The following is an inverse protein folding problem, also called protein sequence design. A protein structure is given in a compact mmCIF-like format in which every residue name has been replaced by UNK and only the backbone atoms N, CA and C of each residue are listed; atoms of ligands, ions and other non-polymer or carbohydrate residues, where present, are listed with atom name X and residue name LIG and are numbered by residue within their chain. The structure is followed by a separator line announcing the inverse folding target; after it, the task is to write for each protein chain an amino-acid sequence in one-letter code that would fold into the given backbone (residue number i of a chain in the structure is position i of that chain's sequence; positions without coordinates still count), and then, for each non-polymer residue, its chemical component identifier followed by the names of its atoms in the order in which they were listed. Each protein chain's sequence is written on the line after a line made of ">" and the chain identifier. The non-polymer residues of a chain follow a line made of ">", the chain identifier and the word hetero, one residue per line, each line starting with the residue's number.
data_IF_085301324660
#
_entry.id   IF_085301324660
#
_cell.length_a   1.000
_cell.length_b   1.000
_cell.length_c   1.000
_cell.angle_alpha   90.00
_cell.angle_beta   90.00
_cell.angle_gamma   90.00
#
_symmetry.space_group_name_H-M   'P 1'
#
loop_
_entity.id
_entity.type
_entity.pdbx_description
1 polymer ?
2 polymer ?
3 non-polymer ?
4 non-polymer ?
5 non-polymer ?
6 water ?
#
# COMPACT_ATOMS: atom_id res chain seq x y z
N UNK A 6 15.86 -27.63 -9.77
CA UNK A 6 14.71 -26.76 -9.56
C UNK A 6 14.67 -26.15 -8.16
N UNK A 7 15.30 -24.99 -8.01
CA UNK A 7 15.41 -24.31 -6.74
C UNK A 7 14.29 -23.30 -6.57
N UNK A 8 14.04 -22.92 -5.31
CA UNK A 8 13.11 -21.84 -4.96
C UNK A 8 13.85 -20.84 -4.09
N UNK A 9 14.47 -19.86 -4.74
CA UNK A 9 15.13 -18.74 -4.06
C UNK A 9 14.14 -17.59 -4.09
N UNK A 10 13.60 -17.23 -2.93
CA UNK A 10 12.47 -16.32 -2.80
C UNK A 10 12.96 -14.95 -2.35
N UNK A 11 12.45 -13.91 -3.00
CA UNK A 11 12.51 -12.56 -2.49
C UNK A 11 11.11 -11.94 -2.62
N UNK A 12 10.89 -10.86 -1.89
CA UNK A 12 9.60 -10.19 -1.86
C UNK A 12 9.81 -8.71 -2.11
N UNK A 13 8.86 -8.08 -2.81
CA UNK A 13 8.93 -6.64 -3.01
C UNK A 13 7.54 -6.04 -2.83
N UNK A 14 7.49 -4.84 -2.25
CA UNK A 14 6.25 -4.08 -2.14
C UNK A 14 5.40 -4.34 -0.91
N UNK A 15 5.81 -5.24 -0.01
CA UNK A 15 5.01 -5.61 1.15
C UNK A 15 5.46 -4.83 2.37
N UNK A 16 4.49 -4.40 3.18
CA UNK A 16 4.81 -3.81 4.46
C UNK A 16 5.27 -4.90 5.43
N UNK A 17 5.86 -4.46 6.54
CA UNK A 17 6.52 -5.37 7.47
C UNK A 17 5.59 -6.49 7.92
N UNK A 18 4.36 -6.14 8.31
CA UNK A 18 3.44 -7.14 8.85
C UNK A 18 3.05 -8.17 7.79
N UNK A 19 2.83 -7.72 6.54
CA UNK A 19 2.52 -8.65 5.45
C UNK A 19 3.72 -9.55 5.17
N UNK A 20 4.91 -8.96 5.15
CA UNK A 20 6.13 -9.72 4.90
C UNK A 20 6.37 -10.77 6.00
N UNK A 21 6.14 -10.39 7.26
CA UNK A 21 6.28 -11.34 8.36
C UNK A 21 5.35 -12.53 8.19
N UNK A 22 4.10 -12.29 7.78
CA UNK A 22 3.17 -13.39 7.62
C UNK A 22 3.59 -14.31 6.48
N UNK A 23 4.11 -13.74 5.40
CA UNK A 23 4.50 -14.56 4.25
C UNK A 23 5.76 -15.36 4.55
N UNK A 24 6.72 -14.75 5.25
CA UNK A 24 7.95 -15.49 5.55
C UNK A 24 7.65 -16.62 6.52
N UNK A 25 6.69 -16.44 7.43
CA UNK A 25 6.28 -17.51 8.32
C UNK A 25 5.78 -18.72 7.52
N UNK A 26 5.05 -18.48 6.44
CA UNK A 26 4.56 -19.57 5.61
C UNK A 26 5.69 -20.28 4.86
N UNK A 27 6.80 -19.57 4.60
CA UNK A 27 7.93 -20.21 3.92
C UNK A 27 8.55 -21.31 4.75
N UNK A 28 8.35 -21.28 6.07
CA UNK A 28 8.91 -22.33 6.92
C UNK A 28 8.26 -23.67 6.67
N UNK A 29 7.16 -23.72 5.92
CA UNK A 29 6.51 -24.97 5.57
C UNK A 29 7.03 -25.56 4.27
N UNK A 30 8.00 -24.91 3.63
CA UNK A 30 8.46 -25.31 2.30
C UNK A 30 9.98 -25.28 2.25
N UNK A 31 10.56 -26.22 1.51
CA UNK A 31 12.00 -26.17 1.25
C UNK A 31 12.29 -25.02 0.29
N UNK A 32 13.14 -24.11 0.72
CA UNK A 32 13.41 -22.92 -0.09
C UNK A 32 14.54 -22.12 0.54
N UNK A 33 14.96 -21.09 -0.19
CA UNK A 33 15.85 -20.06 0.30
C UNK A 33 15.09 -18.75 0.31
N UNK A 34 15.24 -17.96 1.38
CA UNK A 34 14.71 -16.60 1.40
C UNK A 34 15.86 -15.63 1.60
N UNK A 35 15.92 -14.60 0.76
CA UNK A 35 16.98 -13.61 0.86
C UNK A 35 16.37 -12.30 1.31
N UNK A 36 16.72 -11.87 2.52
CA UNK A 36 16.32 -10.56 3.02
C UNK A 36 17.36 -9.56 2.56
N UNK A 37 16.95 -8.66 1.67
CA UNK A 37 17.78 -7.55 1.19
C UNK A 37 16.86 -6.62 0.42
N UNK A 38 17.17 -5.32 0.47
CA UNK A 38 16.51 -4.39 -0.43
C UNK A 38 16.94 -4.60 -1.88
N UNK A 39 18.05 -5.31 -2.08
CA UNK A 39 18.63 -5.49 -3.39
C UNK A 39 18.08 -6.73 -4.07
N UNK A 40 18.11 -6.73 -5.39
CA UNK A 40 17.91 -7.96 -6.14
C UNK A 40 19.09 -8.88 -5.92
N UNK A 41 18.81 -10.13 -5.53
CA UNK A 41 19.84 -11.11 -5.22
C UNK A 41 19.59 -12.41 -5.97
N UNK A 42 19.22 -12.32 -7.24
CA UNK A 42 19.13 -13.47 -8.14
C UNK A 42 18.09 -14.49 -7.66
N UNK A 43 16.95 -13.99 -7.19
CA UNK A 43 15.85 -14.88 -6.84
C UNK A 43 15.31 -15.58 -8.07
N UNK A 44 14.87 -16.83 -7.88
CA UNK A 44 14.14 -17.53 -8.93
C UNK A 44 12.67 -17.15 -8.95
N UNK A 45 12.13 -16.80 -7.78
CA UNK A 45 10.73 -16.41 -7.62
C UNK A 45 10.69 -15.12 -6.81
N UNK A 46 10.20 -14.06 -7.43
CA UNK A 46 9.93 -12.80 -6.76
C UNK A 46 8.45 -12.72 -6.45
N UNK A 47 8.11 -12.48 -5.19
CA UNK A 47 6.72 -12.27 -4.80
C UNK A 47 6.49 -10.76 -4.75
N UNK A 48 5.61 -10.25 -5.59
CA UNK A 48 5.39 -8.82 -5.73
C UNK A 48 3.99 -8.46 -5.24
N UNK A 49 3.92 -7.45 -4.36
CA UNK A 49 2.63 -6.96 -3.89
C UNK A 49 1.82 -6.35 -5.04
N UNK A 50 2.49 -5.71 -5.99
CA UNK A 50 1.83 -5.03 -7.09
C UNK A 50 2.86 -4.82 -8.19
N UNK A 51 2.37 -4.51 -9.38
CA UNK A 51 3.29 -4.08 -10.43
C UNK A 51 3.99 -2.80 -9.96
N UNK A 52 5.28 -2.71 -10.23
CA UNK A 52 6.05 -1.58 -9.70
C UNK A 52 7.39 -1.51 -10.42
N UNK A 53 8.22 -0.53 -10.00
CA UNK A 53 9.53 -0.29 -10.59
C UNK A 53 10.63 -0.35 -9.53
N UNK A 54 10.48 -1.26 -8.56
CA UNK A 54 11.53 -1.50 -7.59
C UNK A 54 12.72 -2.15 -8.28
N UNK A 55 13.88 -2.09 -7.62
CA UNK A 55 15.04 -2.79 -8.15
C UNK A 55 14.74 -4.26 -8.34
N UNK A 56 14.09 -4.90 -7.36
CA UNK A 56 13.78 -6.32 -7.46
C UNK A 56 12.88 -6.61 -8.65
N UNK A 57 11.83 -5.79 -8.84
CA UNK A 57 10.89 -6.06 -9.91
C UNK A 57 11.55 -5.89 -11.28
N UNK A 58 12.30 -4.79 -11.47
CA UNK A 58 12.92 -4.56 -12.77
C UNK A 58 14.00 -5.60 -13.06
N UNK A 59 14.79 -5.94 -12.05
CA UNK A 59 15.85 -6.93 -12.25
C UNK A 59 15.26 -8.30 -12.54
N UNK A 60 14.20 -8.69 -11.84
CA UNK A 60 13.59 -9.99 -12.10
C UNK A 60 13.02 -10.06 -13.51
N UNK A 61 12.41 -8.97 -13.99
CA UNK A 61 11.97 -8.90 -15.38
C UNK A 61 13.15 -9.08 -16.32
N UNK A 62 14.25 -8.37 -16.05
CA UNK A 62 15.39 -8.39 -16.96
C UNK A 62 16.01 -9.77 -17.05
N UNK A 63 15.88 -10.57 -16.00
CA UNK A 63 16.44 -11.92 -15.98
C UNK A 63 15.39 -12.99 -16.31
N UNK A 64 14.16 -12.59 -16.62
CA UNK A 64 13.13 -13.55 -16.95
C UNK A 64 12.72 -14.46 -15.81
N UNK A 65 12.75 -13.96 -14.58
CA UNK A 65 12.36 -14.76 -13.43
C UNK A 65 10.84 -14.81 -13.29
N UNK A 66 10.38 -15.70 -12.41
CA UNK A 66 8.97 -15.73 -12.03
C UNK A 66 8.69 -14.57 -11.09
N UNK A 67 7.70 -13.75 -11.44
CA UNK A 67 7.19 -12.71 -10.57
C UNK A 67 5.73 -13.03 -10.31
N UNK A 68 5.39 -13.30 -9.06
CA UNK A 68 4.14 -13.95 -8.70
C UNK A 68 3.42 -13.16 -7.62
N UNK A 69 2.15 -13.50 -7.42
CA UNK A 69 1.36 -12.92 -6.34
C UNK A 69 1.59 -13.68 -5.05
N UNK A 70 1.19 -13.07 -3.94
CA UNK A 70 1.40 -13.70 -2.64
C UNK A 70 0.60 -14.99 -2.50
N UNK A 71 -0.48 -15.15 -3.28
CA UNK A 71 -1.24 -16.40 -3.27
C UNK A 71 -0.36 -17.60 -3.59
N UNK A 72 0.73 -17.40 -4.34
CA UNK A 72 1.63 -18.52 -4.63
C UNK A 72 2.22 -19.10 -3.35
N UNK A 73 2.60 -18.24 -2.40
CA UNK A 73 3.12 -18.72 -1.13
C UNK A 73 2.00 -19.31 -0.28
N UNK A 74 0.87 -18.60 -0.19
CA UNK A 74 -0.22 -19.05 0.66
C UNK A 74 -0.70 -20.44 0.23
N UNK A 75 -0.92 -20.62 -1.08
CA UNK A 75 -1.45 -21.90 -1.56
C UNK A 75 -0.40 -22.99 -1.53
N UNK A 76 0.86 -22.67 -1.84
CA UNK A 76 1.90 -23.70 -1.77
C UNK A 76 2.10 -24.19 -0.34
N UNK A 77 2.13 -23.27 0.62
CA UNK A 77 2.30 -23.69 2.00
C UNK A 77 1.14 -24.56 2.45
N UNK A 78 -0.09 -24.19 2.09
CA UNK A 78 -1.24 -25.01 2.45
C UNK A 78 -1.14 -26.40 1.83
N UNK A 79 -0.64 -26.50 0.60
CA UNK A 79 -0.53 -27.79 -0.06
C UNK A 79 0.70 -28.57 0.35
N UNK A 80 1.62 -27.95 1.10
CA UNK A 80 2.84 -28.63 1.50
C UNK A 80 3.82 -28.86 0.37
N UNK A 81 3.72 -28.11 -0.72
CA UNK A 81 4.55 -28.36 -1.89
C UNK A 81 4.47 -27.13 -2.79
N UNK A 82 5.59 -26.76 -3.40
CA UNK A 82 5.59 -25.66 -4.36
C UNK A 82 4.73 -26.02 -5.57
N UNK A 83 3.75 -25.18 -5.87
CA UNK A 83 2.80 -25.46 -6.92
C UNK A 83 3.28 -24.93 -8.27
N UNK A 84 2.52 -25.24 -9.31
CA UNK A 84 2.78 -24.69 -10.63
C UNK A 84 2.64 -23.17 -10.55
N UNK A 85 3.67 -22.46 -11.04
CA UNK A 85 3.69 -21.00 -10.98
C UNK A 85 2.68 -20.34 -11.91
N UNK A 86 2.19 -21.04 -12.94
CA UNK A 86 1.57 -20.39 -14.09
C UNK A 86 0.43 -19.45 -13.70
N UNK A 87 -0.54 -19.93 -12.92
CA UNK A 87 -1.71 -19.10 -12.67
C UNK A 87 -1.46 -18.00 -11.64
N UNK A 88 -0.28 -17.95 -11.03
CA UNK A 88 0.06 -16.94 -10.04
C UNK A 88 0.94 -15.85 -10.60
N UNK A 89 1.30 -15.95 -11.87
CA UNK A 89 2.25 -15.00 -12.47
C UNK A 89 1.59 -13.65 -12.69
N UNK A 90 2.34 -12.59 -12.40
CA UNK A 90 1.95 -11.27 -12.86
C UNK A 90 2.06 -11.25 -14.38
N UNK A 91 0.91 -11.20 -15.05
CA UNK A 91 0.85 -11.37 -16.49
C UNK A 91 -0.01 -12.53 -16.93
N UNK A 92 -0.38 -13.43 -16.01
CA UNK A 92 -1.28 -14.52 -16.36
C UNK A 92 -2.62 -13.99 -16.86
N UNK A 93 -3.13 -12.93 -16.25
CA UNK A 93 -4.38 -12.34 -16.67
C UNK A 93 -4.23 -10.82 -16.66
N UNK A 94 -4.67 -10.19 -17.74
CA UNK A 94 -4.50 -8.74 -17.94
C UNK A 94 -5.82 -8.04 -17.63
N UNK A 95 -5.73 -6.98 -16.83
CA UNK A 95 -6.88 -6.12 -16.51
C UNK A 95 -7.14 -5.17 -17.67
N UNK A 96 -8.33 -5.24 -18.26
CA UNK A 96 -8.60 -4.36 -19.38
C UNK A 96 -8.74 -2.91 -18.94
N UNK A 97 -9.19 -2.70 -17.70
CA UNK A 97 -9.38 -1.38 -17.08
C UNK A 97 -8.32 -1.23 -15.99
N UNK A 98 -7.25 -0.49 -16.27
CA UNK A 98 -6.11 -0.47 -15.37
C UNK A 98 -5.31 0.81 -15.56
N UNK A 99 -4.66 1.26 -14.47
CA UNK A 99 -3.67 2.33 -14.58
C UNK A 99 -2.41 1.88 -15.27
N UNK A 100 -2.24 0.58 -15.45
CA UNK A 100 -1.04 0.00 -16.05
C UNK A 100 -1.36 -0.50 -17.44
N UNK A 101 -0.46 -0.22 -18.38
CA UNK A 101 -0.64 -0.62 -19.76
C UNK A 101 -0.64 -2.14 -19.87
N UNK A 102 -1.26 -2.67 -20.92
CA UNK A 102 -1.16 -4.12 -21.16
C UNK A 102 0.27 -4.60 -21.22
N UNK A 103 1.18 -3.79 -21.76
CA UNK A 103 2.59 -4.18 -21.80
C UNK A 103 3.16 -4.28 -20.39
N UNK A 104 2.89 -3.29 -19.53
CA UNK A 104 3.43 -3.38 -18.17
C UNK A 104 2.83 -4.54 -17.39
N UNK A 105 1.51 -4.77 -17.53
CA UNK A 105 0.88 -5.86 -16.78
C UNK A 105 1.41 -7.22 -17.18
N UNK A 106 1.86 -7.35 -18.43
CA UNK A 106 2.35 -8.62 -18.96
C UNK A 106 3.86 -8.75 -18.90
N UNK A 107 4.56 -7.70 -18.49
CA UNK A 107 6.03 -7.67 -18.59
C UNK A 107 6.72 -8.88 -17.97
N UNK A 108 6.36 -9.33 -16.76
CA UNK A 108 7.10 -10.50 -16.22
C UNK A 108 6.93 -11.73 -17.07
N UNK A 109 5.71 -12.01 -17.52
CA UNK A 109 5.47 -13.16 -18.40
C UNK A 109 6.14 -12.97 -19.74
N UNK A 110 6.07 -11.77 -20.32
CA UNK A 110 6.68 -11.52 -21.62
C UNK A 110 8.16 -11.84 -21.61
N UNK A 111 8.87 -11.37 -20.58
CA UNK A 111 10.32 -11.59 -20.55
C UNK A 111 10.67 -13.04 -20.22
N UNK A 112 9.96 -13.64 -19.26
CA UNK A 112 10.22 -15.04 -18.95
C UNK A 112 10.07 -15.90 -20.20
N UNK A 113 8.97 -15.71 -20.94
CA UNK A 113 8.73 -16.52 -22.13
C UNK A 113 9.68 -16.14 -23.27
N UNK A 114 10.01 -14.85 -23.40
CA UNK A 114 10.87 -14.43 -24.51
C UNK A 114 12.29 -14.94 -24.34
N UNK A 115 12.83 -14.88 -23.12
CA UNK A 115 14.19 -15.37 -22.91
C UNK A 115 14.25 -16.88 -23.10
N UNK A 116 13.21 -17.61 -22.71
CA UNK A 116 13.18 -19.04 -23.01
C UNK A 116 13.11 -19.28 -24.51
N UNK A 117 12.31 -18.48 -25.23
CA UNK A 117 12.14 -18.67 -26.66
C UNK A 117 13.46 -18.47 -27.41
N UNK A 118 14.14 -17.36 -27.14
CA UNK A 118 15.34 -17.00 -27.89
C UNK A 118 16.60 -17.65 -27.34
N UNK A 119 16.60 -18.09 -26.09
CA UNK A 119 17.78 -18.62 -25.46
C UNK A 119 18.68 -17.58 -24.82
N UNK A 120 18.34 -16.30 -24.91
CA UNK A 120 19.19 -15.27 -24.34
C UNK A 120 19.11 -15.30 -22.81
N UNK A 121 20.20 -14.97 -22.11
CA UNK A 121 20.19 -15.05 -20.65
C UNK A 121 19.62 -13.84 -19.94
N UNK A 122 19.30 -12.78 -20.68
CA UNK A 122 18.71 -11.59 -20.09
C UNK A 122 18.29 -10.60 -21.16
N UNK A 123 17.46 -9.64 -20.74
CA UNK A 123 16.90 -8.64 -21.64
C UNK A 123 17.94 -7.70 -22.22
N UNK A 124 19.10 -7.56 -21.57
CA UNK A 124 20.14 -6.64 -22.00
C UNK A 124 21.40 -7.37 -22.45
N UNK A 125 21.29 -8.65 -22.78
CA UNK A 125 22.47 -9.39 -23.18
C UNK A 125 23.06 -8.79 -24.46
N UNK A 126 24.39 -8.65 -24.47
CA UNK A 126 25.22 -8.02 -25.52
C UNK A 126 25.22 -6.50 -25.40
N UNK A 127 24.46 -5.91 -24.48
CA UNK A 127 24.60 -4.48 -24.22
C UNK A 127 25.91 -4.21 -23.52
N UNK A 128 26.56 -3.11 -23.89
CA UNK A 128 27.77 -2.63 -23.21
C UNK A 128 27.50 -1.17 -22.86
N UNK A 129 27.27 -0.89 -21.58
CA UNK A 129 26.60 0.33 -21.14
C UNK A 129 27.57 1.20 -20.35
N UNK A 130 27.65 2.48 -20.72
CA UNK A 130 28.26 3.50 -19.87
C UNK A 130 27.14 4.25 -19.17
N UNK A 131 27.23 4.35 -17.85
CA UNK A 131 26.29 5.13 -17.06
C UNK A 131 26.89 6.49 -16.73
N UNK A 132 26.15 7.56 -17.04
CA UNK A 132 26.50 8.90 -16.61
C UNK A 132 25.43 9.40 -15.65
N UNK A 133 25.44 8.86 -14.43
CA UNK A 133 24.42 9.13 -13.44
C UNK A 133 24.84 10.32 -12.60
N UNK A 134 23.88 11.18 -12.28
CA UNK A 134 24.11 12.36 -11.47
C UNK A 134 24.99 12.03 -10.27
N UNK A 135 26.01 12.88 -10.05
CA UNK A 135 27.07 12.53 -9.11
C UNK A 135 26.60 12.52 -7.66
N UNK A 136 25.44 13.13 -7.36
CA UNK A 136 24.96 13.18 -5.99
C UNK A 136 24.24 11.92 -5.57
N UNK A 137 24.05 10.95 -6.47
CA UNK A 137 23.22 9.80 -6.19
C UNK A 137 23.92 8.52 -6.60
N UNK A 138 23.49 7.41 -6.00
CA UNK A 138 24.05 6.10 -6.29
C UNK A 138 23.45 5.54 -7.58
N UNK A 139 24.31 5.04 -8.46
CA UNK A 139 23.84 4.28 -9.61
C UNK A 139 23.67 2.80 -9.30
N UNK A 140 23.85 2.41 -8.03
CA UNK A 140 24.01 1.00 -7.69
C UNK A 140 22.79 0.16 -8.07
N UNK A 141 21.59 0.67 -7.83
CA UNK A 141 20.39 -0.10 -8.19
C UNK A 141 20.26 -0.26 -9.69
N UNK A 142 20.52 0.81 -10.46
CA UNK A 142 20.49 0.69 -11.91
C UNK A 142 21.50 -0.35 -12.38
N UNK A 143 22.69 -0.35 -11.77
CA UNK A 143 23.72 -1.30 -12.19
C UNK A 143 23.26 -2.73 -11.95
N UNK A 144 22.63 -3.00 -10.81
CA UNK A 144 22.19 -4.37 -10.55
C UNK A 144 21.06 -4.79 -11.46
N UNK A 145 20.18 -3.87 -11.87
CA UNK A 145 19.16 -4.20 -12.86
C UNK A 145 19.80 -4.51 -14.20
N UNK A 146 20.72 -3.66 -14.64
CA UNK A 146 21.42 -3.89 -15.90
C UNK A 146 22.14 -5.22 -15.88
N UNK A 147 22.85 -5.51 -14.79
CA UNK A 147 23.61 -6.76 -14.74
C UNK A 147 22.68 -7.97 -14.61
N UNK A 148 21.51 -7.80 -14.00
CA UNK A 148 20.57 -8.92 -13.97
C UNK A 148 20.08 -9.28 -15.36
N UNK A 149 19.99 -8.30 -16.25
CA UNK A 149 19.67 -8.50 -17.64
C UNK A 149 20.85 -8.86 -18.49
N UNK A 150 22.00 -9.10 -17.86
CA UNK A 150 23.24 -9.56 -18.50
C UNK A 150 23.88 -8.49 -19.37
N UNK A 151 23.58 -7.21 -19.11
CA UNK A 151 24.35 -6.14 -19.70
C UNK A 151 25.76 -6.10 -19.10
N UNK A 152 26.70 -5.60 -19.88
CA UNK A 152 28.04 -5.34 -19.41
C UNK A 152 28.12 -3.84 -19.10
N UNK A 153 28.26 -3.50 -17.82
CA UNK A 153 28.40 -2.11 -17.41
C UNK A 153 29.88 -1.75 -17.45
N UNK A 154 30.23 -0.84 -18.36
CA UNK A 154 31.61 -0.44 -18.58
C UNK A 154 32.01 0.54 -17.49
N UNK A 155 33.00 0.17 -16.68
CA UNK A 155 33.54 1.05 -15.66
C UNK A 155 34.52 2.05 -16.29
N UNK A 156 34.78 3.16 -15.61
CA UNK A 156 35.68 4.17 -16.19
C UNK A 156 37.05 3.63 -16.58
N UNK A 157 37.59 2.67 -15.85
CA UNK A 157 38.91 2.13 -16.14
C UNK A 157 38.90 1.09 -17.25
N UNK A 158 37.75 0.77 -17.84
CA UNK A 158 37.65 -0.19 -18.92
C UNK A 158 37.57 0.53 -20.26
N UNK A 159 38.05 -0.14 -21.31
CA UNK A 159 38.10 0.48 -22.63
C UNK A 159 36.68 0.74 -23.14
N UNK A 160 36.47 1.85 -23.83
CA UNK A 160 35.15 2.15 -24.40
C UNK A 160 34.85 1.45 -25.71
N UNK A 161 35.70 0.51 -26.14
CA UNK A 161 35.44 -0.20 -27.38
C UNK A 161 34.14 -0.97 -27.30
N UNK A 162 33.28 -0.77 -28.29
CA UNK A 162 32.07 -1.55 -28.39
C UNK A 162 30.91 -1.09 -27.53
N UNK A 163 30.99 0.09 -26.92
CA UNK A 163 29.86 0.61 -26.16
C UNK A 163 28.63 0.66 -27.05
N UNK A 164 27.50 0.22 -26.50
CA UNK A 164 26.24 0.21 -27.22
C UNK A 164 25.28 1.29 -26.77
N UNK A 165 25.28 1.62 -25.47
CA UNK A 165 24.37 2.59 -24.89
C UNK A 165 25.12 3.50 -23.94
N UNK A 166 24.82 4.78 -23.99
CA UNK A 166 25.15 5.71 -22.91
C UNK A 166 23.84 6.07 -22.22
N UNK A 167 23.68 5.61 -20.98
CA UNK A 167 22.48 5.91 -20.21
C UNK A 167 22.84 7.02 -19.23
N UNK A 168 22.18 8.16 -19.37
CA UNK A 168 22.66 9.39 -18.73
C UNK A 168 21.54 10.11 -18.02
N UNK A 169 21.84 10.57 -16.80
CA UNK A 169 21.01 11.57 -16.17
C UNK A 169 20.95 12.79 -17.09
N UNK A 170 19.74 13.32 -17.29
CA UNK A 170 19.55 14.50 -18.13
C UNK A 170 20.15 14.29 -19.52
N UNK A 171 19.95 13.09 -20.09
CA UNK A 171 20.43 12.82 -21.44
C UNK A 171 19.83 13.79 -22.44
N UNK A 172 18.60 14.26 -22.21
CA UNK A 172 17.93 15.06 -23.20
C UNK A 172 18.38 16.52 -23.23
N UNK A 173 19.19 16.99 -22.27
CA UNK A 173 19.64 18.38 -22.33
C UNK A 173 21.12 18.50 -22.64
N UNK A 174 21.84 17.39 -22.74
CA UNK A 174 23.28 17.46 -22.99
C UNK A 174 23.56 17.96 -24.40
N UNK A 175 24.60 18.77 -24.54
CA UNK A 175 24.99 19.29 -25.85
C UNK A 175 25.49 18.17 -26.74
N UNK A 176 25.33 18.38 -28.06
CA UNK A 176 25.91 17.45 -29.02
C UNK A 176 27.41 17.32 -28.84
N UNK A 177 28.07 18.42 -28.46
CA UNK A 177 29.52 18.40 -28.23
C UNK A 177 29.88 17.41 -27.12
N UNK A 178 29.07 17.36 -26.07
CA UNK A 178 29.32 16.37 -25.00
C UNK A 178 28.94 14.97 -25.46
N UNK A 179 27.83 14.84 -26.21
CA UNK A 179 27.46 13.53 -26.74
C UNK A 179 28.54 13.00 -27.69
N UNK A 180 29.28 13.89 -28.35
CA UNK A 180 30.32 13.50 -29.29
C UNK A 180 31.50 12.83 -28.61
N UNK A 181 31.60 12.89 -27.28
CA UNK A 181 32.64 12.14 -26.58
C UNK A 181 32.38 10.65 -26.60
N UNK A 182 31.25 10.20 -27.13
CA UNK A 182 30.90 8.79 -27.20
C UNK A 182 30.39 8.47 -28.60
N UNK A 183 30.76 7.29 -29.10
CA UNK A 183 30.25 6.85 -30.39
C UNK A 183 28.80 6.40 -30.29
N UNK A 184 28.42 5.82 -29.16
CA UNK A 184 27.09 5.26 -28.93
C UNK A 184 26.08 6.36 -28.63
N UNK A 185 24.80 6.11 -28.89
CA UNK A 185 23.76 7.11 -28.60
C UNK A 185 23.50 7.23 -27.11
N UNK A 186 22.88 8.35 -26.75
CA UNK A 186 22.50 8.63 -25.37
C UNK A 186 21.05 8.24 -25.13
N UNK A 187 20.79 7.66 -23.96
CA UNK A 187 19.45 7.29 -23.53
C UNK A 187 19.18 7.86 -22.15
N UNK A 188 17.96 8.32 -21.88
CA UNK A 188 17.61 8.77 -20.53
C UNK A 188 17.50 7.58 -19.58
N UNK A 189 17.55 7.89 -18.28
CA UNK A 189 17.37 6.86 -17.26
C UNK A 189 16.08 6.09 -17.49
N UNK A 190 15.00 6.80 -17.87
CA UNK A 190 13.71 6.15 -18.05
C UNK A 190 13.71 5.07 -19.14
N UNK A 191 14.67 5.11 -20.07
CA UNK A 191 14.70 4.12 -21.14
C UNK A 191 14.79 2.71 -20.59
N UNK A 192 15.52 2.53 -19.48
CA UNK A 192 15.70 1.22 -18.88
C UNK A 192 14.34 0.65 -18.47
N UNK A 193 13.55 1.45 -17.75
CA UNK A 193 12.23 0.99 -17.38
C UNK A 193 11.31 0.78 -18.57
N UNK A 194 11.39 1.68 -19.56
CA UNK A 194 10.50 1.59 -20.71
C UNK A 194 10.82 0.36 -21.55
N UNK A 195 12.12 0.08 -21.74
CA UNK A 195 12.50 -1.09 -22.52
C UNK A 195 11.90 -2.37 -21.93
N UNK A 196 11.92 -2.48 -20.60
CA UNK A 196 11.40 -3.67 -19.94
C UNK A 196 9.88 -3.69 -19.90
N UNK A 197 9.24 -2.57 -19.56
CA UNK A 197 7.83 -2.57 -19.20
C UNK A 197 6.88 -2.10 -20.29
N UNK A 198 7.32 -1.24 -21.20
CA UNK A 198 6.39 -0.53 -22.07
C UNK A 198 6.65 -0.75 -23.55
N UNK A 199 7.91 -0.83 -23.97
CA UNK A 199 8.23 -0.85 -25.38
C UNK A 199 7.65 -2.09 -26.07
N UNK A 200 7.08 -1.88 -27.25
CA UNK A 200 6.59 -2.98 -28.08
C UNK A 200 7.76 -3.40 -28.98
N UNK A 201 8.38 -4.53 -28.65
CA UNK A 201 9.45 -5.07 -29.47
C UNK A 201 8.86 -5.91 -30.61
N UNK B 5 -26.36 15.84 -7.35
CA UNK B 5 -27.04 16.16 -6.11
C UNK B 5 -26.38 15.51 -4.87
N UNK B 6 -26.04 14.22 -4.93
CA UNK B 6 -25.26 13.64 -3.82
C UNK B 6 -23.92 14.34 -3.67
N UNK B 7 -23.54 14.63 -2.43
CA UNK B 7 -22.26 15.24 -2.17
C UNK B 7 -21.16 14.18 -2.15
N UNK B 8 -19.95 14.61 -2.49
CA UNK B 8 -18.77 13.75 -2.38
C UNK B 8 -17.72 14.55 -1.64
N UNK B 9 -17.70 14.39 -0.32
CA UNK B 9 -16.69 14.99 0.55
C UNK B 9 -15.66 13.90 0.82
N UNK B 10 -14.46 14.05 0.26
CA UNK B 10 -13.48 12.96 0.16
C UNK B 10 -12.39 13.20 1.20
N UNK B 11 -12.03 12.13 1.92
CA UNK B 11 -10.78 12.09 2.66
C UNK B 11 -10.07 10.79 2.31
N UNK B 12 -8.78 10.73 2.66
CA UNK B 12 -7.93 9.59 2.36
C UNK B 12 -7.19 9.17 3.62
N UNK B 13 -6.99 7.87 3.79
CA UNK B 13 -6.19 7.37 4.90
C UNK B 13 -5.28 6.25 4.44
N UNK B 14 -4.03 6.25 4.93
CA UNK B 14 -3.12 5.15 4.71
C UNK B 14 -2.23 5.25 3.49
N UNK B 15 -2.35 6.30 2.68
CA UNK B 15 -1.59 6.42 1.44
C UNK B 15 -0.31 7.20 1.66
N UNK B 16 0.76 6.77 0.98
CA UNK B 16 1.98 7.56 0.94
C UNK B 16 1.78 8.77 0.05
N UNK B 17 2.67 9.76 0.20
CA UNK B 17 2.49 11.03 -0.49
C UNK B 17 2.33 10.87 -2.00
N UNK B 18 3.16 10.02 -2.62
CA UNK B 18 3.12 9.92 -4.08
C UNK B 18 1.76 9.41 -4.55
N UNK B 19 1.17 8.48 -3.80
CA UNK B 19 -0.13 7.97 -4.21
C UNK B 19 -1.24 8.97 -3.89
N UNK B 20 -1.12 9.68 -2.76
CA UNK B 20 -2.08 10.75 -2.48
C UNK B 20 -2.07 11.78 -3.58
N UNK B 21 -0.87 12.19 -4.03
CA UNK B 21 -0.78 13.16 -5.12
C UNK B 21 -1.47 12.64 -6.38
N UNK B 22 -1.23 11.37 -6.72
CA UNK B 22 -1.86 10.80 -7.91
C UNK B 22 -3.38 10.80 -7.79
N UNK B 23 -3.90 10.46 -6.61
CA UNK B 23 -5.35 10.37 -6.45
C UNK B 23 -6.00 11.75 -6.40
N UNK B 24 -5.38 12.71 -5.71
CA UNK B 24 -5.98 14.04 -5.67
C UNK B 24 -5.95 14.67 -7.06
N UNK B 25 -4.96 14.34 -7.88
CA UNK B 25 -4.94 14.84 -9.25
C UNK B 25 -6.12 14.32 -10.04
N UNK B 26 -6.56 13.09 -9.75
CA UNK B 26 -7.73 12.52 -10.43
C UNK B 26 -9.02 13.15 -9.93
N UNK B 27 -9.06 13.58 -8.67
CA UNK B 27 -10.23 14.29 -8.15
C UNK B 27 -10.55 15.54 -8.94
N UNK B 28 -9.56 16.14 -9.60
CA UNK B 28 -9.80 17.34 -10.40
C UNK B 28 -10.69 17.08 -11.60
N UNK B 29 -10.98 15.82 -11.91
CA UNK B 29 -11.90 15.45 -12.98
C UNK B 29 -13.33 15.33 -12.51
N UNK B 30 -13.59 15.56 -11.22
CA UNK B 30 -14.89 15.30 -10.63
C UNK B 30 -15.28 16.43 -9.71
N UNK B 31 -16.57 16.75 -9.69
CA UNK B 31 -17.08 17.70 -8.72
C UNK B 31 -17.07 17.06 -7.34
N UNK B 32 -16.34 17.66 -6.39
CA UNK B 32 -16.20 17.07 -5.07
C UNK B 32 -15.54 18.08 -4.15
N UNK B 33 -15.42 17.70 -2.89
CA UNK B 33 -14.63 18.39 -1.89
C UNK B 33 -13.55 17.43 -1.42
N UNK B 34 -12.31 17.90 -1.28
CA UNK B 34 -11.26 17.12 -0.64
C UNK B 34 -10.81 17.85 0.62
N UNK B 35 -10.76 17.14 1.74
CA UNK B 35 -10.32 17.72 3.01
C UNK B 35 -8.97 17.11 3.37
N UNK B 36 -7.93 17.93 3.33
CA UNK B 36 -6.59 17.53 3.77
C UNK B 36 -6.50 17.79 5.26
N UNK B 37 -6.42 16.72 6.04
CA UNK B 37 -6.26 16.79 7.49
C UNK B 37 -5.90 15.40 7.97
N UNK B 38 -5.11 15.33 9.05
CA UNK B 38 -4.94 14.04 9.72
C UNK B 38 -6.20 13.62 10.45
N UNK B 39 -7.10 14.57 10.72
CA UNK B 39 -8.30 14.32 11.50
C UNK B 39 -9.44 13.86 10.61
N UNK B 40 -10.36 13.10 11.20
CA UNK B 40 -11.64 12.86 10.55
C UNK B 40 -12.42 14.17 10.49
N UNK B 41 -12.93 14.51 9.31
CA UNK B 41 -13.65 15.76 9.08
C UNK B 41 -14.99 15.52 8.41
N UNK B 42 -15.71 14.49 8.86
CA UNK B 42 -17.09 14.23 8.39
C UNK B 42 -17.13 13.99 6.88
N UNK B 43 -16.19 13.21 6.37
CA UNK B 43 -16.22 12.85 4.97
C UNK B 43 -17.41 11.93 4.68
N UNK B 44 -17.96 12.05 3.47
CA UNK B 44 -18.97 11.10 3.02
C UNK B 44 -18.33 9.84 2.46
N UNK B 45 -17.15 9.98 1.86
CA UNK B 45 -16.43 8.88 1.23
C UNK B 45 -15.00 8.92 1.75
N UNK B 46 -14.60 7.90 2.50
CA UNK B 46 -13.21 7.75 2.91
C UNK B 46 -12.53 6.74 1.99
N UNK B 47 -11.43 7.16 1.37
CA UNK B 47 -10.61 6.27 0.55
C UNK B 47 -9.51 5.72 1.45
N UNK B 48 -9.49 4.40 1.64
CA UNK B 48 -8.56 3.74 2.54
C UNK B 48 -7.60 2.87 1.75
N UNK B 49 -6.30 3.04 2.02
CA UNK B 49 -5.29 2.19 1.38
C UNK B 49 -5.40 0.75 1.86
N UNK B 50 -5.77 0.55 3.13
CA UNK B 50 -5.85 -0.78 3.72
C UNK B 50 -6.80 -0.68 4.91
N UNK B 51 -7.20 -1.85 5.40
CA UNK B 51 -7.84 -1.92 6.70
C UNK B 51 -6.86 -1.45 7.77
N UNK B 52 -7.34 -0.63 8.69
CA UNK B 52 -6.46 -0.05 9.70
C UNK B 52 -7.31 0.47 10.84
N UNK B 53 -6.65 1.15 11.79
CA UNK B 53 -7.31 1.73 12.94
C UNK B 53 -6.93 3.20 13.09
N UNK B 54 -6.80 3.89 11.96
CA UNK B 54 -6.59 5.32 11.98
C UNK B 54 -7.83 6.02 12.51
N UNK B 55 -7.64 7.28 12.94
CA UNK B 55 -8.79 8.09 13.35
C UNK B 55 -9.84 8.15 12.25
N UNK B 56 -9.41 8.39 11.01
CA UNK B 56 -10.37 8.48 9.91
C UNK B 56 -11.13 7.19 9.71
N UNK B 57 -10.44 6.05 9.76
CA UNK B 57 -11.09 4.77 9.49
C UNK B 57 -12.10 4.43 10.57
N UNK B 58 -11.69 4.55 11.84
CA UNK B 58 -12.62 4.25 12.94
C UNK B 58 -13.80 5.20 12.95
N UNK B 59 -13.55 6.50 12.76
CA UNK B 59 -14.62 7.48 12.79
C UNK B 59 -15.60 7.25 11.66
N UNK B 60 -15.09 6.95 10.46
CA UNK B 60 -15.97 6.69 9.33
C UNK B 60 -16.85 5.47 9.58
N UNK B 61 -16.28 4.41 10.16
CA UNK B 61 -17.10 3.26 10.57
C UNK B 61 -18.18 3.70 11.55
N UNK B 62 -17.80 4.50 12.55
CA UNK B 62 -18.75 4.85 13.60
C UNK B 62 -19.93 5.65 13.07
N UNK B 63 -19.72 6.39 11.98
CA UNK B 63 -20.76 7.19 11.35
C UNK B 63 -21.39 6.49 10.16
N UNK B 64 -20.94 5.28 9.83
CA UNK B 64 -21.50 4.53 8.73
C UNK B 64 -21.25 5.15 7.37
N UNK B 65 -20.12 5.83 7.19
CA UNK B 65 -19.75 6.39 5.91
C UNK B 65 -19.27 5.30 4.95
N UNK B 66 -19.11 5.68 3.69
CA UNK B 66 -18.48 4.80 2.71
C UNK B 66 -16.97 4.78 2.94
N UNK B 67 -16.40 3.57 3.07
CA UNK B 67 -14.95 3.41 3.11
C UNK B 67 -14.59 2.53 1.92
N UNK B 68 -13.81 3.08 0.99
CA UNK B 68 -13.66 2.49 -0.34
C UNK B 68 -12.18 2.32 -0.70
N UNK B 69 -11.96 1.55 -1.77
CA UNK B 69 -10.63 1.39 -2.34
C UNK B 69 -10.31 2.55 -3.28
N UNK B 70 -9.02 2.74 -3.55
CA UNK B 70 -8.59 3.78 -4.46
C UNK B 70 -9.17 3.61 -5.87
N UNK B 71 -9.55 2.40 -6.24
CA UNK B 71 -10.16 2.19 -7.55
C UNK B 71 -11.46 2.97 -7.71
N UNK B 72 -12.13 3.33 -6.60
CA UNK B 72 -13.32 4.16 -6.72
C UNK B 72 -13.00 5.50 -7.36
N UNK B 73 -11.88 6.12 -6.95
CA UNK B 73 -11.45 7.38 -7.55
C UNK B 73 -10.96 7.15 -8.96
N UNK B 74 -10.15 6.10 -9.16
CA UNK B 74 -9.53 5.86 -10.45
C UNK B 74 -10.59 5.60 -11.52
N UNK B 75 -11.57 4.75 -11.20
CA UNK B 75 -12.59 4.41 -12.18
C UNK B 75 -13.58 5.57 -12.38
N UNK B 76 -13.94 6.28 -11.31
CA UNK B 76 -14.86 7.40 -11.47
C UNK B 76 -14.24 8.49 -12.35
N UNK B 77 -12.98 8.84 -12.10
CA UNK B 77 -12.32 9.85 -12.91
C UNK B 77 -12.27 9.43 -14.37
N UNK B 78 -12.01 8.15 -14.62
CA UNK B 78 -11.91 7.64 -15.99
C UNK B 78 -13.26 7.68 -16.70
N UNK B 79 -14.35 7.43 -15.98
CA UNK B 79 -15.69 7.55 -16.55
C UNK B 79 -16.20 8.98 -16.56
N UNK B 80 -15.55 9.89 -15.84
CA UNK B 80 -16.02 11.25 -15.77
C UNK B 80 -17.19 11.45 -14.86
N UNK B 81 -17.48 10.49 -13.98
CA UNK B 81 -18.61 10.64 -13.09
C UNK B 81 -18.41 9.75 -11.88
N UNK B 82 -18.99 10.17 -10.76
CA UNK B 82 -18.92 9.35 -9.56
C UNK B 82 -19.77 8.09 -9.75
N UNK B 83 -19.15 6.94 -9.50
CA UNK B 83 -19.78 5.66 -9.75
C UNK B 83 -20.55 5.18 -8.51
N UNK B 84 -21.32 4.12 -8.70
CA UNK B 84 -21.90 3.42 -7.56
C UNK B 84 -20.78 2.90 -6.66
N UNK B 85 -20.92 3.13 -5.35
CA UNK B 85 -19.89 2.79 -4.38
C UNK B 85 -19.78 1.30 -4.08
N UNK B 86 -20.84 0.53 -4.34
CA UNK B 86 -21.00 -0.79 -3.73
C UNK B 86 -19.81 -1.72 -3.97
N UNK B 87 -19.34 -1.83 -5.22
CA UNK B 87 -18.31 -2.83 -5.48
C UNK B 87 -16.93 -2.40 -5.05
N UNK B 88 -16.78 -1.15 -4.59
CA UNK B 88 -15.51 -0.61 -4.13
C UNK B 88 -15.41 -0.54 -2.60
N UNK B 89 -16.45 -0.98 -1.90
CA UNK B 89 -16.48 -0.87 -0.45
C UNK B 89 -15.52 -1.87 0.19
N UNK B 90 -14.81 -1.40 1.21
CA UNK B 90 -14.08 -2.33 2.07
C UNK B 90 -15.11 -3.17 2.82
N UNK B 91 -15.15 -4.46 2.50
CA UNK B 91 -16.19 -5.37 2.96
C UNK B 91 -16.95 -6.03 1.84
N UNK B 92 -16.87 -5.48 0.61
CA UNK B 92 -17.55 -6.09 -0.53
C UNK B 92 -16.98 -7.47 -0.84
N UNK B 93 -15.70 -7.70 -0.56
CA UNK B 93 -15.08 -9.00 -0.78
C UNK B 93 -14.15 -9.27 0.38
N UNK B 94 -14.39 -10.36 1.10
CA UNK B 94 -13.63 -10.72 2.29
C UNK B 94 -12.66 -11.82 1.93
N UNK B 95 -11.40 -11.67 2.33
CA UNK B 95 -10.36 -12.65 2.04
C UNK B 95 -10.43 -13.80 3.05
N UNK B 96 -10.28 -15.03 2.55
CA UNK B 96 -10.25 -16.17 3.47
C UNK B 96 -8.89 -16.28 4.15
N UNK B 97 -7.81 -16.03 3.41
CA UNK B 97 -6.45 -16.02 3.94
C UNK B 97 -6.08 -14.57 4.22
N UNK B 98 -6.27 -14.14 5.46
CA UNK B 98 -6.04 -12.74 5.82
C UNK B 98 -5.57 -12.65 7.26
N UNK B 99 -4.77 -11.62 7.54
CA UNK B 99 -4.41 -11.26 8.90
C UNK B 99 -5.59 -10.74 9.70
N UNK B 100 -6.70 -10.45 9.05
CA UNK B 100 -7.84 -9.79 9.69
C UNK B 100 -9.04 -10.72 9.73
N UNK B 101 -9.79 -10.64 10.84
CA UNK B 101 -11.02 -11.40 10.98
C UNK B 101 -12.02 -11.00 9.92
N UNK B 102 -12.97 -11.89 9.60
CA UNK B 102 -14.06 -11.49 8.71
C UNK B 102 -14.83 -10.28 9.21
N UNK B 103 -14.99 -10.16 10.54
CA UNK B 103 -15.67 -9.00 11.09
C UNK B 103 -14.90 -7.72 10.82
N UNK B 104 -13.57 -7.75 11.01
CA UNK B 104 -12.76 -6.56 10.73
C UNK B 104 -12.81 -6.21 9.24
N UNK B 105 -12.66 -7.21 8.37
CA UNK B 105 -12.67 -6.97 6.93
C UNK B 105 -13.97 -6.37 6.45
N UNK B 106 -15.07 -6.63 7.16
CA UNK B 106 -16.40 -6.19 6.74
C UNK B 106 -16.92 -5.01 7.53
N UNK B 107 -16.14 -4.48 8.47
CA UNK B 107 -16.65 -3.45 9.39
C UNK B 107 -17.25 -2.24 8.69
N UNK B 108 -16.61 -1.61 7.68
CA UNK B 108 -17.25 -0.44 7.05
C UNK B 108 -18.62 -0.76 6.48
N UNK B 109 -18.74 -1.86 5.74
CA UNK B 109 -20.03 -2.26 5.20
C UNK B 109 -21.02 -2.60 6.30
N UNK B 110 -20.57 -3.32 7.34
CA UNK B 110 -21.46 -3.70 8.42
C UNK B 110 -22.09 -2.49 9.09
N UNK B 111 -21.29 -1.45 9.36
CA UNK B 111 -21.84 -0.29 10.04
C UNK B 111 -22.67 0.58 9.12
N UNK B 112 -22.25 0.75 7.87
CA UNK B 112 -23.08 1.51 6.94
C UNK B 112 -24.46 0.87 6.81
N UNK B 113 -24.51 -0.46 6.65
CA UNK B 113 -25.79 -1.13 6.44
C UNK B 113 -26.61 -1.19 7.72
N UNK B 114 -25.96 -1.32 8.88
CA UNK B 114 -26.69 -1.43 10.14
C UNK B 114 -27.32 -0.10 10.52
N UNK B 115 -26.61 1.01 10.34
CA UNK B 115 -27.19 2.31 10.65
C UNK B 115 -28.32 2.65 9.68
N UNK B 116 -28.22 2.19 8.43
CA UNK B 116 -29.36 2.33 7.53
C UNK B 116 -30.54 1.49 8.01
N UNK B 117 -30.28 0.28 8.53
CA UNK B 117 -31.36 -0.59 8.93
C UNK B 117 -32.10 -0.04 10.15
N UNK B 118 -31.38 0.50 11.12
CA UNK B 118 -32.00 1.02 12.33
C UNK B 118 -32.38 2.49 12.23
N UNK B 119 -31.77 3.25 11.32
CA UNK B 119 -31.93 4.68 11.30
C UNK B 119 -31.13 5.43 12.34
N UNK B 120 -30.32 4.74 13.13
CA UNK B 120 -29.57 5.38 14.20
C UNK B 120 -28.49 6.29 13.61
N UNK B 121 -28.21 7.43 14.26
CA UNK B 121 -27.23 8.37 13.70
C UNK B 121 -25.80 7.88 13.75
N UNK B 122 -25.47 6.91 14.60
CA UNK B 122 -24.09 6.45 14.67
C UNK B 122 -23.98 5.26 15.59
N UNK B 123 -22.79 4.65 15.57
CA UNK B 123 -22.55 3.44 16.33
C UNK B 123 -22.60 3.66 17.83
N UNK B 124 -22.36 4.89 18.29
CA UNK B 124 -22.31 5.22 19.70
C UNK B 124 -23.48 6.10 20.11
N UNK B 125 -24.57 6.06 19.34
CA UNK B 125 -25.74 6.88 19.64
C UNK B 125 -26.23 6.58 21.04
N UNK B 126 -26.52 7.64 21.79
CA UNK B 126 -27.06 7.57 23.15
C UNK B 126 -26.01 7.09 24.15
N UNK B 127 -24.74 6.97 23.75
CA UNK B 127 -23.66 6.79 24.70
C UNK B 127 -23.30 8.14 25.31
N UNK B 128 -23.13 8.16 26.63
CA UNK B 128 -22.61 9.32 27.35
C UNK B 128 -21.32 8.88 28.03
N UNK B 129 -20.19 9.36 27.54
CA UNK B 129 -18.89 8.78 27.85
C UNK B 129 -18.03 9.73 28.66
N UNK B 130 -17.49 9.23 29.76
CA UNK B 130 -16.36 9.85 30.43
C UNK B 130 -15.11 9.20 29.87
N UNK B 131 -14.17 10.02 29.44
CA UNK B 131 -12.90 9.52 28.90
C UNK B 131 -11.84 9.86 29.95
N UNK B 132 -11.60 8.91 30.86
CA UNK B 132 -10.66 9.10 31.96
C UNK B 132 -9.23 8.74 31.59
N UNK B 133 -8.89 8.79 30.31
CA UNK B 133 -7.60 8.30 29.84
C UNK B 133 -6.55 9.40 29.94
N UNK B 134 -6.60 10.31 28.98
CA UNK B 134 -5.58 11.32 28.80
C UNK B 134 -6.31 12.55 28.28
N UNK B 135 -5.59 13.65 28.11
CA UNK B 135 -6.18 14.81 27.46
C UNK B 135 -5.07 15.46 26.64
N UNK B 136 -4.96 15.04 25.39
CA UNK B 136 -3.82 15.39 24.54
C UNK B 136 -4.22 15.18 23.09
N UNK B 137 -3.21 15.17 22.21
CA UNK B 137 -3.43 14.85 20.80
C UNK B 137 -4.15 13.50 20.66
N UNK B 138 -3.75 12.52 21.47
CA UNK B 138 -4.24 11.16 21.30
C UNK B 138 -5.62 10.98 21.91
N UNK B 139 -5.89 11.68 23.01
CA UNK B 139 -7.25 11.73 23.55
C UNK B 139 -8.20 12.44 22.59
N UNK B 140 -7.74 13.54 21.99
CA UNK B 140 -8.58 14.28 21.06
C UNK B 140 -8.99 13.43 19.87
N UNK B 141 -8.10 12.56 19.39
CA UNK B 141 -8.45 11.68 18.28
C UNK B 141 -9.56 10.70 18.67
N UNK B 142 -9.44 10.09 19.85
CA UNK B 142 -10.49 9.19 20.33
C UNK B 142 -11.81 9.92 20.49
N UNK B 143 -11.76 11.17 20.97
CA UNK B 143 -12.99 11.95 21.14
C UNK B 143 -13.66 12.19 19.80
N UNK B 144 -12.88 12.48 18.76
CA UNK B 144 -13.49 12.68 17.43
C UNK B 144 -14.11 11.40 16.89
N UNK B 145 -13.53 10.24 17.20
CA UNK B 145 -14.17 8.97 16.82
C UNK B 145 -15.48 8.78 17.57
N UNK B 146 -15.48 9.04 18.89
CA UNK B 146 -16.71 8.93 19.66
C UNK B 146 -17.79 9.86 19.13
N UNK B 147 -17.42 11.10 18.82
CA UNK B 147 -18.42 12.05 18.33
C UNK B 147 -18.88 11.72 16.93
N UNK B 148 -17.99 11.14 16.11
CA UNK B 148 -18.43 10.64 14.81
C UNK B 148 -19.51 9.58 14.97
N UNK B 149 -19.39 8.75 16.00
CA UNK B 149 -20.42 7.79 16.36
C UNK B 149 -21.60 8.35 17.10
N UNK B 150 -21.66 9.67 17.28
CA UNK B 150 -22.78 10.39 17.90
C UNK B 150 -22.89 10.16 19.39
N UNK B 151 -21.79 9.77 20.04
CA UNK B 151 -21.72 9.80 21.48
C UNK B 151 -21.57 11.24 21.97
N UNK B 152 -21.94 11.45 23.23
CA UNK B 152 -21.67 12.69 23.94
C UNK B 152 -20.54 12.46 24.93
N UNK B 153 -19.50 13.27 24.85
CA UNK B 153 -18.33 13.14 25.72
C UNK B 153 -18.42 14.13 26.87
N UNK B 154 -18.20 13.63 28.09
CA UNK B 154 -18.32 14.44 29.30
C UNK B 154 -17.25 15.53 29.32
N UNK B 155 -17.69 16.76 29.57
CA UNK B 155 -16.84 17.92 29.74
C UNK B 155 -16.74 18.28 31.22
N UNK B 156 -15.78 19.13 31.59
CA UNK B 156 -15.62 19.47 33.02
C UNK B 156 -16.88 20.01 33.67
N UNK B 157 -17.75 20.70 32.92
CA UNK B 157 -18.97 21.24 33.51
C UNK B 157 -20.20 20.35 33.29
N UNK B 158 -20.04 19.19 32.65
CA UNK B 158 -21.18 18.35 32.34
C UNK B 158 -21.80 17.76 33.60
N UNK B 159 -23.12 17.55 33.54
CA UNK B 159 -23.81 16.86 34.61
C UNK B 159 -23.53 15.37 34.51
N UNK B 160 -23.29 14.70 35.65
CA UNK B 160 -23.03 13.25 35.62
C UNK B 160 -24.26 12.40 35.32
N UNK B 161 -25.45 12.98 35.29
CA UNK B 161 -26.66 12.21 35.09
C UNK B 161 -26.65 11.52 33.74
N UNK B 162 -26.87 10.20 33.75
CA UNK B 162 -27.01 9.44 32.53
C UNK B 162 -25.74 8.94 31.90
N UNK B 163 -24.61 8.97 32.60
CA UNK B 163 -23.36 8.45 32.03
C UNK B 163 -23.51 6.94 31.80
N UNK B 164 -23.14 6.50 30.60
CA UNK B 164 -23.28 5.09 30.22
C UNK B 164 -21.96 4.34 30.16
N UNK B 165 -20.86 5.03 29.86
CA UNK B 165 -19.57 4.38 29.66
C UNK B 165 -18.49 5.20 30.33
N UNK B 166 -17.61 4.52 31.06
CA UNK B 166 -16.35 5.11 31.49
C UNK B 166 -15.24 4.34 30.77
N UNK B 167 -14.49 5.05 29.94
CA UNK B 167 -13.45 4.44 29.09
C UNK B 167 -12.09 4.92 29.57
N UNK B 168 -11.25 3.98 30.01
CA UNK B 168 -9.91 4.28 30.51
C UNK B 168 -9.10 2.99 30.52
N UNK B 169 -7.87 3.09 31.01
CA UNK B 169 -6.99 1.93 31.08
C UNK B 169 -7.56 0.88 32.05
N UNK B 170 -7.18 -0.38 31.83
CA UNK B 170 -7.60 -1.42 32.75
C UNK B 170 -7.08 -1.18 34.16
N UNK B 171 -5.76 -1.01 34.31
CA UNK B 171 -5.21 -0.66 35.62
C UNK B 171 -5.92 0.55 36.22
N UNK B 172 -6.27 1.52 35.38
CA UNK B 172 -7.09 2.65 35.82
C UNK B 172 -8.50 2.21 36.17
N UNK B 173 -9.06 1.26 35.41
CA UNK B 173 -10.38 0.71 35.71
C UNK B 173 -10.43 0.19 37.14
N UNK B 174 -9.37 -0.51 37.56
CA UNK B 174 -9.36 -1.09 38.90
C UNK B 174 -9.30 0.00 39.96
N UNK B 175 -8.55 1.07 39.69
CA UNK B 175 -8.33 2.10 40.70
C UNK B 175 -9.60 2.91 40.97
N UNK B 176 -10.37 3.22 39.93
CA UNK B 176 -11.58 4.00 40.12
C UNK B 176 -12.79 3.16 40.47
N UNK B 177 -12.78 1.86 40.16
CA UNK B 177 -13.71 0.94 40.81
C UNK B 177 -13.35 0.74 42.28
N UNK B 178 -12.12 1.08 42.66
CA UNK B 178 -11.71 1.05 44.06
C UNK B 178 -12.13 2.34 44.78
N UNK B 179 -12.11 3.47 44.08
CA UNK B 179 -12.54 4.74 44.67
C UNK B 179 -14.04 4.96 44.54
N UNK B 180 -14.65 4.47 43.45
CA UNK B 180 -16.09 4.56 43.22
C UNK B 180 -16.55 6.00 43.00
N UNK B 181 -15.77 6.77 42.25
CA UNK B 181 -16.20 8.09 41.84
C UNK B 181 -17.19 8.03 40.67
N UNK B 182 -17.32 6.89 40.04
CA UNK B 182 -18.26 6.69 38.94
C UNK B 182 -19.06 5.42 39.17
N UNK B 183 -20.32 5.45 38.72
CA UNK B 183 -21.22 4.31 38.82
C UNK B 183 -21.33 3.51 37.53
N UNK B 184 -20.99 4.11 36.39
CA UNK B 184 -21.14 3.43 35.11
C UNK B 184 -20.05 2.37 34.95
N UNK B 185 -20.30 1.35 34.11
CA UNK B 185 -19.28 0.32 33.90
C UNK B 185 -18.03 0.90 33.25
N UNK B 186 -16.90 0.25 33.52
CA UNK B 186 -15.61 0.70 33.03
C UNK B 186 -15.18 -0.15 31.84
N UNK B 187 -14.80 0.51 30.74
CA UNK B 187 -14.38 -0.18 29.54
C UNK B 187 -12.96 0.23 29.17
N UNK B 188 -12.14 -0.71 28.69
CA UNK B 188 -10.80 -0.34 28.20
C UNK B 188 -10.88 0.48 26.93
N UNK B 189 -9.78 1.17 26.62
CA UNK B 189 -9.64 1.82 25.32
C UNK B 189 -9.83 0.84 24.18
N UNK B 190 -9.41 -0.41 24.36
CA UNK B 190 -9.48 -1.38 23.28
C UNK B 190 -10.92 -1.66 22.91
N UNK B 191 -11.84 -1.40 23.85
CA UNK B 191 -13.25 -1.70 23.63
C UNK B 191 -13.83 -0.93 22.45
N UNK B 192 -13.43 0.32 22.28
CA UNK B 192 -13.94 1.11 21.15
C UNK B 192 -13.55 0.48 19.83
N UNK B 193 -12.30 0.05 19.70
CA UNK B 193 -11.88 -0.64 18.49
C UNK B 193 -12.60 -1.96 18.31
N UNK B 194 -12.67 -2.76 19.38
CA UNK B 194 -13.37 -4.05 19.29
C UNK B 194 -14.84 -3.87 18.99
N UNK B 195 -15.50 -2.89 19.63
CA UNK B 195 -16.92 -2.64 19.35
C UNK B 195 -17.15 -2.37 17.87
N UNK B 196 -16.26 -1.60 17.24
CA UNK B 196 -16.46 -1.26 15.83
C UNK B 196 -16.04 -2.40 14.91
N UNK B 197 -14.91 -3.03 15.20
CA UNK B 197 -14.25 -3.89 14.22
C UNK B 197 -14.42 -5.38 14.46
N UNK B 198 -14.60 -5.82 15.70
CA UNK B 198 -14.54 -7.25 15.98
C UNK B 198 -15.81 -7.83 16.59
N UNK B 199 -16.53 -7.07 17.41
CA UNK B 199 -17.64 -7.66 18.16
C UNK B 199 -18.78 -8.07 17.25
N UNK B 200 -19.46 -9.15 17.65
CA UNK B 200 -20.64 -9.66 16.95
C UNK B 200 -21.88 -9.13 17.65
N UNK B 201 -22.56 -8.19 17.02
CA UNK B 201 -23.74 -7.57 17.62
C UNK B 201 -25.03 -8.29 17.22
N UNK C 2 9.09 1.11 8.00
CA UNK C 2 10.12 0.52 8.84
C UNK C 2 11.49 0.61 8.18
N UNK C 3 12.49 1.04 8.97
CA UNK C 3 13.85 1.13 8.45
C UNK C 3 14.36 -0.21 7.96
N UNK C 4 13.88 -1.31 8.55
CA UNK C 4 14.24 -2.65 8.12
C UNK C 4 13.58 -3.06 6.82
N UNK C 5 12.69 -2.23 6.26
CA UNK C 5 11.90 -2.59 5.09
C UNK C 5 11.61 -1.31 4.31
N UNK C 6 12.65 -0.70 3.76
CA UNK C 6 12.51 0.59 3.11
C UNK C 6 13.01 0.60 1.66
N UNK C 8 12.95 1.06 -2.28
CA UNK C 8 12.21 1.96 -3.15
C UNK C 8 11.27 1.19 -4.08
N UNK C 9 10.06 1.71 -4.30
CA UNK C 9 9.14 1.09 -5.26
C UNK C 9 9.29 1.66 -6.66
N UNK C 10 10.20 2.62 -6.87
CA UNK C 10 10.39 3.21 -8.19
C UNK C 10 11.82 3.79 -8.22
N UNK C 11 12.78 2.97 -8.64
CA UNK C 11 14.17 3.41 -8.65
C UNK C 11 14.44 4.37 -9.80
N UNK C 12 13.57 4.42 -10.80
CA UNK C 12 13.70 5.42 -11.87
C UNK C 12 13.30 6.79 -11.34
N UNK C 13 12.14 6.87 -10.69
CA UNK C 13 11.66 8.12 -10.12
C UNK C 13 12.69 8.71 -9.15
N UNK C 14 13.36 7.85 -8.35
CA UNK C 14 14.33 8.34 -7.38
C UNK C 14 15.47 9.09 -8.04
N UNK C 15 15.88 8.64 -9.23
CA UNK C 15 17.00 9.28 -9.92
C UNK C 15 16.58 10.58 -10.62
N UNK C 16 15.29 10.81 -10.80
CA UNK C 16 14.82 12.06 -11.37
C UNK C 16 14.51 13.12 -10.32
N UNK C 17 14.45 12.75 -9.05
CA UNK C 17 14.29 13.73 -7.97
C UNK C 17 15.63 13.93 -7.24
N UNK D 3 6.32 15.21 6.65
CA UNK D 3 5.75 15.90 7.81
C UNK D 3 4.26 16.17 7.59
N UNK D 4 3.87 16.29 6.32
CA UNK D 4 2.50 16.61 5.95
C UNK D 4 1.65 15.37 5.68
N UNK D 5 2.00 14.23 6.28
CA UNK D 5 1.25 13.00 6.08
C UNK D 5 1.56 11.98 7.18
N UNK D 6 1.47 12.41 8.43
CA UNK D 6 1.88 11.55 9.53
C UNK D 6 0.71 11.14 10.42
N UNK D 8 -1.66 8.68 12.28
CA UNK D 8 -1.40 7.36 12.84
C UNK D 8 -2.30 6.32 12.18
N UNK D 9 -1.76 5.15 11.91
CA UNK D 9 -2.55 4.04 11.37
C UNK D 9 -3.20 3.20 12.46
N UNK D 10 -3.03 3.56 13.72
CA UNK D 10 -3.60 2.79 14.82
C UNK D 10 -3.60 3.68 16.06
N UNK D 11 -4.72 4.37 16.28
CA UNK D 11 -4.84 5.24 17.45
C UNK D 11 -5.19 4.45 18.71
N UNK D 12 -5.53 3.17 18.57
CA UNK D 12 -5.77 2.32 19.73
C UNK D 12 -4.45 1.83 20.30
N UNK D 13 -3.60 1.24 19.45
CA UNK D 13 -2.28 0.79 19.89
C UNK D 13 -1.45 1.97 20.36
N UNK D 14 -1.73 3.16 19.80
CA UNK D 14 -0.99 4.36 20.17
C UNK D 14 -1.22 4.71 21.63
N UNK D 15 -2.41 4.42 22.15
CA UNK D 15 -2.72 4.62 23.55
C UNK D 15 -2.37 3.41 24.40
N UNK D 16 -1.89 2.34 23.78
CA UNK D 16 -1.60 1.10 24.49
C UNK D 16 -0.15 1.09 24.97
#
# INVERSE_FOLDING_TARGET
>A
MEDGTPKHIIQMTGFKMEEKEALVKLLLKLDCTFIKSEKYKNCTHLIAERLCKSEKFLAACAAGKWILTKDYIIHSAKSGRWLDETTYEWGYKIEKDSRYSPQMQSAPKRWREELKRTGAPGAFHRWKVVLLVRTDKRSDSLIRVLEAGKANVILPKSSPSGITHVIASNARIKAEKEKDNFKAPFYPIQYLGDFLLEKLEHHHHHH
>B
MEDGTPKHIIQMTGFKMEEKEALVKLLLKLDCTFIKSEKYKNCTHLIAERLCKSEKFLAACAAGKWILTKDYIIHSAKSGRWLDETTYEWGYKIEKDSRYSPQMQSAPKRWREELKRTGAPGAFHRWKVVLLVRTDKRSDSLIRVLEAGKANVILPKSSPSGITHVIASNARIKAEKEKDNFKAPFYPIQYLGDFLLEKLEHHHHHH
>C
SDSCNSXSSDIIRDLLE
>D
SDSCNSXSSDIIRDLLE
#
